data_IF_231077535492
#
_entry.id   IF_231077535492
#
_cell.length_a   1.000
_cell.length_b   1.000
_cell.length_c   1.000
_cell.angle_alpha   90.00
_cell.angle_beta   90.00
_cell.angle_gamma   90.00
#
_symmetry.space_group_name_H-M   'P 1'
#
loop_
_entity.id
_entity.type
_entity.pdbx_description
1 polymer ?
#
# COMPACT_ATOMS: atom_id res chain seq x y z
N UNK A 1 -23.43 32.55 43.89
CA UNK A 1 -22.14 32.85 43.38
C UNK A 1 -21.86 31.73 43.61
N UNK A 2 -21.49 30.95 42.15
CA UNK A 2 -21.19 29.41 41.83
C UNK A 2 -19.64 29.57 41.95
N UNK A 3 -19.03 28.68 42.93
CA UNK A 3 -17.93 28.60 42.97
C UNK A 3 -16.84 28.52 41.99
N UNK A 4 -15.77 29.62 42.20
CA UNK A 4 -15.17 29.74 41.18
C UNK A 4 -14.28 28.30 41.05
N UNK A 5 -14.17 27.20 41.75
CA UNK A 5 -13.02 26.07 42.05
C UNK A 5 -14.12 25.03 41.05
N UNK A 6 -15.20 25.53 40.97
CA UNK A 6 -16.31 23.99 39.74
C UNK A 6 -16.41 24.67 38.78
N UNK A 7 -15.90 26.24 38.44
CA UNK A 7 -15.92 26.55 36.57
C UNK A 7 -14.54 26.05 36.07
N UNK A 8 -13.44 25.93 37.09
CA UNK A 8 -12.15 25.26 36.69
C UNK A 8 -12.24 23.44 36.94
N UNK A 9 -12.66 23.16 37.33
CA UNK A 9 -12.58 21.38 37.37
C UNK A 9 -13.37 21.39 35.84
N UNK A 10 -14.35 22.30 35.38
CA UNK A 10 -15.37 22.26 34.36
C UNK A 10 -14.27 22.16 33.28
N UNK A 11 -14.05 23.01 32.86
CA UNK A 11 -13.09 23.72 32.03
C UNK A 11 -11.70 22.37 31.59
N UNK A 12 -11.14 21.79 32.77
CA UNK A 12 -10.31 21.53 32.95
C UNK A 12 -10.73 19.74 32.43
N UNK A 13 -12.05 19.82 32.82
CA UNK A 13 -12.46 18.43 32.12
C UNK A 13 -12.92 18.22 30.50
N UNK A 14 -13.30 19.65 29.99
CA UNK A 14 -13.51 19.44 28.65
C UNK A 14 -12.42 19.71 27.91
N UNK A 15 -10.84 20.58 28.44
CA UNK A 15 -9.63 19.89 27.68
C UNK A 15 -8.65 18.90 27.75
N UNK A 16 -9.24 18.15 28.77
CA UNK A 16 -8.92 16.21 28.59
C UNK A 16 -9.75 15.70 27.40
N UNK A 17 -10.90 15.99 26.87
CA UNK A 17 -11.55 15.51 25.78
C UNK A 17 -11.17 15.66 24.35
N UNK A 18 -10.06 17.21 24.55
CA UNK A 18 -9.67 17.74 23.08
C UNK A 18 -9.11 16.74 22.26
N UNK A 19 -9.38 16.80 21.06
CA UNK A 19 -8.44 16.01 19.82
C UNK A 19 -6.97 16.09 20.71
N UNK A 20 -5.89 15.01 20.19
CA UNK A 20 -4.55 15.52 20.37
C UNK A 20 -4.21 15.43 18.64
N UNK A 21 -3.72 16.34 18.20
CA UNK A 21 -3.06 16.82 16.91
C UNK A 21 -2.08 15.96 16.69
N UNK A 22 -2.00 14.47 15.26
CA UNK A 22 -1.22 14.13 14.89
C UNK A 22 0.04 14.20 14.78
N UNK A 23 1.02 13.23 14.90
CA UNK A 23 2.46 14.08 14.50
C UNK A 23 2.51 13.77 13.08
N UNK A 24 3.18 14.02 12.42
CA UNK A 24 3.92 13.92 11.11
C UNK A 24 4.41 12.19 10.96
N UNK A 25 4.71 11.59 11.74
CA UNK A 25 4.80 10.30 11.52
C UNK A 25 3.72 9.25 11.54
N UNK A 26 2.55 9.84 11.93
CA UNK A 26 1.31 8.98 12.27
C UNK A 26 0.60 9.33 10.60
N UNK A 27 1.44 9.66 9.41
CA UNK A 27 1.28 10.30 8.41
C UNK A 27 1.77 8.71 7.64
N UNK A 28 0.56 8.25 6.75
CA UNK A 28 1.02 6.84 6.16
C UNK A 28 1.78 7.77 4.81
N UNK A 29 1.94 8.88 4.44
CA UNK A 29 2.34 9.22 2.80
C UNK A 29 1.83 8.58 2.30
N UNK A 30 0.78 8.16 2.18
CA UNK A 30 0.16 7.32 0.92
C UNK A 30 -1.00 7.88 0.40
N UNK A 31 -1.22 9.19 0.83
CA UNK A 31 -2.54 10.11 0.65
C UNK A 31 -4.04 9.26 0.70
N UNK A 32 -3.77 8.69 2.09
CA UNK A 32 -5.22 8.17 1.80
C UNK A 32 -6.69 9.29 2.48
N UNK A 33 -7.63 8.48 2.42
CA UNK A 33 -8.39 9.97 2.73
C UNK A 33 -9.50 8.73 3.57
N UNK A 34 -10.05 8.57 4.71
CA UNK A 34 -9.93 9.65 5.69
C UNK A 34 -8.27 9.93 5.80
N UNK A 35 -7.31 10.99 5.94
CA UNK A 35 -6.24 10.90 6.90
C UNK A 35 -6.21 11.11 7.83
N UNK A 36 -5.21 10.79 9.01
CA UNK A 36 -5.29 11.32 10.28
C UNK A 36 -5.45 12.49 10.84
N UNK A 37 -4.54 13.02 9.59
CA UNK A 37 -5.38 14.79 9.99
C UNK A 37 -6.61 15.35 9.52
N UNK A 38 -7.39 14.54 8.41
CA UNK A 38 -9.10 14.41 8.43
C UNK A 38 -9.56 13.96 9.46
N UNK A 39 -9.18 13.06 9.92
CA UNK A 39 -9.66 12.70 11.05
C UNK A 39 -9.77 13.32 12.42
N UNK A 40 -8.91 13.90 12.57
CA UNK A 40 -8.15 15.34 13.84
C UNK A 40 -8.88 16.29 13.35
N UNK A 41 -8.88 16.91 12.21
CA UNK A 41 -10.26 18.53 11.74
C UNK A 41 -11.28 17.47 12.53
N UNK A 42 -12.20 16.93 12.09
CA UNK A 42 -13.50 16.67 12.43
C UNK A 42 -13.67 16.26 13.36
N UNK A 43 -13.18 15.76 14.60
CA UNK A 43 -13.15 15.55 15.75
C UNK A 43 -12.75 16.92 16.47
N UNK A 44 -11.93 17.32 16.01
CA UNK A 44 -11.55 18.81 16.49
C UNK A 44 -12.85 19.43 16.80
N UNK A 45 -13.20 19.96 14.87
CA UNK A 45 -14.68 20.41 15.26
C UNK A 45 -15.90 20.04 15.85
N UNK A 46 -16.14 18.63 16.24
CA UNK A 46 -16.87 17.72 17.03
C UNK A 46 -16.88 18.46 18.52
N UNK A 47 -15.58 18.46 18.86
CA UNK A 47 -15.17 18.43 20.38
C UNK A 47 -15.42 20.48 20.62
N UNK A 48 -15.07 21.17 19.44
CA UNK A 48 -15.41 22.77 19.52
C UNK A 48 -16.76 22.91 19.49
N UNK A 49 -18.31 22.16 18.57
CA UNK A 49 -19.26 22.32 18.98
C UNK A 49 -20.12 21.62 20.13
N UNK A 50 -18.94 20.31 20.83
CA UNK A 50 -19.64 19.59 21.81
C UNK A 50 -19.62 21.17 23.06
N UNK A 51 -18.42 21.64 23.39
CA UNK A 51 -17.56 22.47 23.88
C UNK A 51 -18.85 23.83 24.19
N UNK A 52 -18.82 24.23 22.93
CA UNK A 52 -19.71 25.71 22.68
C UNK A 52 -21.44 25.16 23.18
N UNK A 53 -21.78 23.85 23.25
CA UNK A 53 -23.45 23.26 23.36
C UNK A 53 -23.69 22.68 24.85
N UNK A 54 -22.07 22.97 25.46
CA UNK A 54 -22.16 22.10 26.49
C UNK A 54 -23.10 20.54 26.39
N UNK A 55 -22.81 20.25 25.40
CA UNK A 55 -23.25 18.71 25.19
C UNK A 55 -22.17 17.72 24.70
N UNK A 56 -21.82 16.65 25.42
CA UNK A 56 -21.12 15.78 25.36
C UNK A 56 -21.52 14.73 24.57
N UNK A 57 -22.65 14.84 24.53
CA UNK A 57 -23.04 13.62 23.68
C UNK A 57 -23.01 13.51 22.19
N UNK A 58 -22.50 14.81 21.48
CA UNK A 58 -21.74 15.03 20.38
C UNK A 58 -20.25 14.66 20.18
N UNK A 59 -19.65 14.15 21.46
CA UNK A 59 -18.47 13.53 21.17
C UNK A 59 -18.45 11.92 20.98
N UNK A 60 -19.43 11.93 21.42
CA UNK A 60 -20.04 10.01 21.23
C UNK A 60 -19.80 9.98 19.68
N UNK A 61 -19.20 8.77 19.06
CA UNK A 61 -19.32 8.36 17.53
C UNK A 61 -20.74 7.96 17.76
N UNK A 62 -21.47 7.46 16.44
CA UNK A 62 -22.14 6.83 16.19
C UNK A 62 -21.47 4.98 16.21
N UNK A 63 -21.42 4.46 17.11
CA UNK A 63 -20.82 3.18 17.07
C UNK A 63 -22.15 2.68 15.93
N UNK A 64 -22.29 2.77 15.01
CA UNK A 64 -22.89 1.68 14.23
C UNK A 64 -22.57 0.46 14.88
N UNK A 65 -23.23 -0.41 15.23
CA UNK A 65 -22.71 -1.57 16.09
C UNK A 65 -21.41 -2.60 15.25
N UNK A 66 -20.64 -2.47 14.91
CA UNK A 66 -19.54 -2.80 13.72
C UNK A 66 -19.60 -3.92 14.69
N UNK A 67 -19.09 -5.11 14.21
CA UNK A 67 -18.70 -6.41 14.76
C UNK A 67 -17.73 -6.14 14.69
N UNK A 68 -16.71 -6.38 15.45
CA UNK A 68 -15.68 -6.42 15.71
C UNK A 68 -14.26 -6.73 15.16
N UNK A 69 -15.03 -7.21 14.13
CA UNK A 69 -13.96 -7.97 12.62
C UNK A 69 -14.43 -7.17 11.65
N UNK A 70 -15.08 -5.94 11.52
CA UNK A 70 -15.25 -5.40 10.45
C UNK A 70 -14.17 -3.95 10.04
N UNK A 71 -13.18 -4.39 9.42
CA UNK A 71 -12.29 -2.87 8.84
C UNK A 71 -13.17 -1.69 8.81
N UNK A 72 -12.23 -0.45 9.33
CA UNK A 72 -13.09 0.63 9.35
C UNK A 72 -11.45 1.33 9.13
N UNK A 73 -12.24 2.51 8.05
CA UNK A 73 -10.95 3.46 7.52
C UNK A 73 -10.17 4.68 8.78
N UNK A 74 -11.38 4.43 10.14
CA UNK A 74 -10.53 5.52 10.86
C UNK A 74 -10.53 4.65 12.52
N UNK A 75 -10.57 3.25 12.88
CA UNK A 75 -10.55 2.75 13.67
C UNK A 75 -9.42 1.44 13.77
N UNK A 76 -8.72 1.52 14.15
CA UNK A 76 -7.41 0.52 14.03
C UNK A 76 -7.99 -1.26 14.37
N UNK A 77 -8.14 -2.14 14.05
CA UNK A 77 -8.24 -3.17 14.51
C UNK A 77 -7.15 -4.45 14.94
N UNK A 78 -7.10 -5.12 15.75
CA UNK A 78 -6.01 -6.37 16.36
C UNK A 78 -6.18 -7.08 15.52
N UNK A 79 -5.11 -7.96 15.11
CA UNK A 79 -4.86 -8.93 14.50
C UNK A 79 -3.40 -9.83 14.58
N UNK A 80 -3.68 -10.86 15.22
CA UNK A 80 -2.93 -12.08 15.35
C UNK A 80 -1.75 -12.20 14.18
N UNK A 81 -0.50 -12.04 14.16
CA UNK A 81 0.66 -12.68 13.62
C UNK A 81 0.65 -14.30 13.69
N UNK A 82 -0.02 -15.29 12.69
CA UNK A 82 -0.15 -16.28 12.80
C UNK A 82 1.40 -16.97 12.01
N UNK A 83 2.13 -16.45 10.90
CA UNK A 83 3.05 -16.89 10.38
C UNK A 83 4.07 -15.71 10.00
N UNK A 84 5.49 -15.49 10.05
CA UNK A 84 6.23 -15.13 9.24
C UNK A 84 7.18 -15.69 8.71
N UNK A 85 7.49 -15.34 7.63
CA UNK A 85 8.26 -16.37 6.49
C UNK A 85 9.38 -15.27 6.04
N UNK A 86 10.27 -15.59 6.08
CA UNK A 86 11.23 -14.99 4.85
C UNK A 86 11.41 -15.45 3.52
N UNK A 87 11.16 -14.28 2.64
CA UNK A 87 11.16 -14.45 1.18
C UNK A 87 12.51 -14.48 -0.05
N UNK A 88 13.48 -13.38 0.75
CA UNK A 88 14.46 -12.90 1.05
C UNK A 88 15.33 -12.72 1.93
N UNK A 89 16.50 -12.00 1.56
CA UNK A 89 17.45 -11.11 2.71
C UNK A 89 16.28 -9.82 3.51
N UNK A 90 15.67 -9.38 2.87
CA UNK A 90 14.88 -8.06 2.94
C UNK A 90 13.53 -8.13 2.98
N UNK A 91 12.83 -9.07 2.49
CA UNK A 91 11.46 -9.39 2.42
C UNK A 91 10.98 -10.05 3.28
N UNK A 92 9.35 -10.06 3.56
CA UNK A 92 8.69 -11.31 4.44
C UNK A 92 7.35 -11.29 3.81
N UNK A 93 6.87 -12.00 3.76
CA UNK A 93 5.59 -12.32 3.76
C UNK A 93 5.04 -12.62 5.54
N UNK A 94 4.16 -12.11 5.69
CA UNK A 94 3.27 -12.01 6.85
C UNK A 94 2.02 -12.21 6.78
N UNK A 95 1.46 -12.98 7.80
CA UNK A 95 0.02 -13.66 7.79
C UNK A 95 -0.46 -13.39 8.70
N UNK A 96 -1.59 -12.55 8.95
CA UNK A 96 -2.45 -12.30 10.00
C UNK A 96 -3.64 -13.32 9.89
N UNK A 97 -4.04 -13.94 11.36
CA UNK A 97 -5.12 -14.47 11.23
C UNK A 97 -6.49 -13.51 11.41
N UNK A 98 -7.42 -14.43 10.92
CA UNK A 98 -8.53 -13.29 11.11
C UNK A 98 -10.15 -14.03 11.42
N UNK A 99 -10.62 -13.17 12.49
CA UNK A 99 -11.54 -14.35 13.29
C UNK A 99 -13.03 -14.83 12.51
N UNK A 100 -13.29 -15.92 13.28
CA UNK A 100 -14.25 -16.68 12.75
C UNK A 100 -14.43 -16.83 10.92
N UNK A 101 -13.15 -17.49 10.55
CA UNK A 101 -12.81 -17.77 9.17
C UNK A 101 -13.83 -16.85 7.91
N UNK A 102 -13.40 -15.62 8.73
CA UNK A 102 -14.17 -14.86 7.82
C UNK A 102 -13.38 -14.30 6.83
N UNK A 103 -13.75 -13.57 5.76
CA UNK A 103 -12.53 -12.60 4.91
C UNK A 103 -12.47 -11.22 5.08
N UNK A 104 -11.91 -10.95 4.78
CA UNK A 104 -10.86 -9.75 4.64
C UNK A 104 -11.92 -8.68 4.03
N UNK A 105 -12.81 -9.31 2.87
CA UNK A 105 -13.25 -8.15 2.10
C UNK A 105 -12.34 -6.67 1.14
N UNK A 106 -11.79 -7.00 0.51
CA UNK A 106 -11.17 -5.66 0.15
C UNK A 106 -11.25 -6.15 -1.47
N UNK A 107 -11.47 -5.00 -2.28
CA UNK A 107 -11.37 -5.12 -3.28
C UNK A 107 -10.48 -4.53 -4.41
N UNK A 108 -9.78 -5.00 -5.71
CA UNK A 108 -8.83 -4.88 -5.91
C UNK A 108 -7.91 -3.69 -6.16
N UNK A 109 -7.02 -2.94 -5.59
CA UNK A 109 -6.79 -1.87 -5.70
C UNK A 109 -7.03 -1.19 -4.30
N UNK A 110 -7.44 -2.01 -3.49
CA UNK A 110 -7.70 -1.93 -2.47
C UNK A 110 -6.39 -2.02 -1.06
N UNK A 111 -6.04 -1.40 -0.20
CA UNK A 111 -4.73 -1.57 0.63
C UNK A 111 -4.93 -0.96 2.31
N UNK A 112 -4.38 -1.48 3.42
CA UNK A 112 -4.32 -1.32 4.46
C UNK A 112 -3.31 -0.47 5.29
N UNK A 113 -3.89 0.50 6.13
CA UNK A 113 -2.59 1.16 7.26
C UNK A 113 -2.17 0.67 8.03
N UNK A 114 -0.79 -0.45 8.35
CA UNK A 114 -0.36 -0.37 9.74
C UNK A 114 0.32 0.50 10.59
N UNK A 115 -0.09 0.32 12.12
CA UNK A 115 0.31 0.60 12.79
C UNK A 115 1.28 0.34 13.75
N UNK A 116 2.29 0.85 13.99
CA UNK A 116 3.56 0.33 14.63
C UNK A 116 4.28 1.53 15.42
N UNK A 117 4.92 0.91 16.70
CA UNK A 117 5.17 1.86 17.86
C UNK A 117 6.70 1.79 18.10
N UNK A 118 7.55 2.49 17.63
CA UNK A 118 9.03 1.89 18.04
C UNK A 118 10.30 3.76 18.69
N UNK A 119 10.58 3.76 19.71
CA UNK A 119 11.20 4.32 20.92
C UNK A 119 9.91 5.51 21.29
N UNK A 120 8.79 4.83 21.23
CA UNK A 120 7.39 5.73 21.62
C UNK A 120 6.92 6.58 20.00
N UNK A 121 7.51 6.52 19.58
CA UNK A 121 7.11 6.96 18.10
C UNK A 121 6.26 6.33 17.51
N UNK A 122 5.18 6.69 17.35
CA UNK A 122 3.94 5.94 16.51
C UNK A 122 4.62 6.31 14.76
N UNK A 123 3.82 5.21 14.18
CA UNK A 123 4.48 5.22 12.44
C UNK A 123 3.45 4.91 11.78
N UNK A 124 2.91 4.97 10.76
CA UNK A 124 2.00 4.35 10.09
C UNK A 124 2.67 4.29 8.84
N UNK A 125 2.63 2.83 7.71
CA UNK A 125 2.58 2.43 6.35
C UNK A 125 1.43 1.74 5.61
N UNK A 126 1.29 2.22 4.44
CA UNK A 126 0.41 1.52 3.63
C UNK A 126 0.88 0.05 3.13
N UNK A 127 0.14 -0.95 3.30
CA UNK A 127 0.60 -2.48 2.41
C UNK A 127 -0.96 -2.55 1.93
N UNK A 128 -0.43 -3.33 0.65
CA UNK A 128 -1.74 -3.90 -0.22
C UNK A 128 -1.63 -5.42 0.44
N UNK A 129 -2.57 -5.99 0.77
CA UNK A 129 -2.72 -7.45 0.65
C UNK A 129 -2.92 -8.18 -0.47
N UNK A 130 -2.32 -9.29 -0.15
CA UNK A 130 -2.09 -10.52 -1.66
C UNK A 130 -2.82 -11.84 -1.55
N UNK A 131 -3.18 -12.30 -0.26
CA UNK A 131 -3.96 -13.33 -0.30
C UNK A 131 -4.87 -13.18 -1.36
N UNK A 132 -5.72 -14.29 -2.02
CA UNK A 132 -6.83 -14.31 -3.21
C UNK A 132 -7.94 -13.55 -1.97
N UNK A 133 -8.73 -13.21 -2.75
CA UNK A 133 -10.26 -12.26 -2.59
C UNK A 133 -10.85 -13.38 -1.60
N UNK A 134 -11.30 -14.68 -1.91
CA UNK A 134 -11.58 -15.75 -1.13
C UNK A 134 -11.08 -16.16 -0.07
N UNK A 135 -9.77 -16.04 0.35
CA UNK A 135 -9.33 -16.27 1.64
C UNK A 135 -10.01 -16.37 2.78
N UNK A 136 -10.45 -17.29 3.53
CA UNK A 136 -10.96 -17.32 4.53
C UNK A 136 -9.64 -17.57 5.65
N UNK A 137 -10.31 -16.25 7.24
CA UNK A 137 -9.15 -16.64 8.30
C UNK A 137 -8.29 -16.41 8.50
N UNK A 138 -7.70 -15.31 6.80
CA UNK A 138 -6.04 -14.83 7.38
C UNK A 138 -6.28 -13.80 5.87
N UNK A 139 -5.43 -13.20 6.39
CA UNK A 139 -5.28 -12.31 5.13
C UNK A 139 -3.57 -11.90 4.91
N UNK A 140 -2.71 -12.13 3.93
CA UNK A 140 -1.29 -11.93 3.73
C UNK A 140 -0.60 -10.73 3.39
N UNK A 141 0.71 -10.10 3.74
CA UNK A 141 1.26 -9.17 3.38
C UNK A 141 2.77 -9.00 3.17
N UNK A 142 2.80 -8.69 2.01
CA UNK A 142 4.40 -8.96 1.43
C UNK A 142 5.45 -7.29 2.27
N UNK A 143 6.36 -7.24 2.61
CA UNK A 143 7.50 -6.30 3.48
C UNK A 143 8.12 -6.38 2.94
N UNK A 144 8.87 -5.57 2.51
CA UNK A 144 10.27 -4.47 2.26
C UNK A 144 10.99 -4.19 3.74
N UNK A 145 11.84 -4.79 4.11
CA UNK A 145 12.72 -4.05 5.29
C UNK A 145 14.01 -3.28 5.20
N UNK A 146 13.67 -2.23 5.00
CA UNK A 146 15.26 -1.25 4.91
C UNK A 146 16.19 -1.23 5.95
N UNK A 147 17.25 -1.05 5.74
CA UNK A 147 18.27 -0.63 7.39
C UNK A 147 18.29 -0.18 7.83
N UNK A 148 17.42 1.61 7.40
CA UNK A 148 17.25 2.06 8.73
C UNK A 148 15.93 3.01 8.66
N UNK A 149 14.66 1.74 8.44
CA UNK A 149 13.83 2.06 8.42
C UNK A 149 12.73 1.69 9.66
N UNK A 150 11.56 2.93 10.31
CA UNK A 150 11.35 2.65 11.70
C UNK A 150 10.14 1.15 11.47
N UNK A 151 10.02 1.36 10.75
CA UNK A 151 8.88 -0.04 10.15
C UNK A 151 9.81 -1.23 9.80
N UNK A 152 10.83 -1.12 9.41
CA UNK A 152 11.45 -2.00 9.06
C UNK A 152 12.05 -2.60 10.59
N UNK A 153 12.14 -1.93 11.36
CA UNK A 153 13.08 -2.23 12.53
C UNK A 153 11.75 -2.89 13.30
N UNK A 154 10.07 -2.39 13.72
CA UNK A 154 9.01 -2.89 13.64
C UNK A 154 8.95 -4.13 13.15
N UNK A 155 8.89 -4.80 11.80
CA UNK A 155 8.60 -5.37 11.30
C UNK A 155 9.85 -6.85 11.58
N UNK A 156 10.85 -6.49 11.68
CA UNK A 156 11.56 -7.27 12.21
C UNK A 156 11.64 -7.91 13.43
N UNK A 157 11.54 -7.13 14.10
CA UNK A 157 10.79 -7.66 15.89
C UNK A 157 9.87 -8.97 15.84
N UNK A 158 8.77 -9.06 14.64
CA UNK A 158 7.49 -9.65 14.83
C UNK A 158 7.82 -10.90 15.04
N UNK A 159 7.12 -11.95 15.63
CA UNK A 159 7.02 -13.09 15.52
C UNK A 159 6.13 -13.60 15.91
N UNK A 160 5.41 -15.29 15.19
CA UNK A 160 3.83 -15.85 15.57
C UNK A 160 3.65 -15.55 16.77
N UNK A 161 2.55 -15.07 16.72
CA UNK A 161 2.06 -14.90 18.46
C UNK A 161 1.60 -13.34 18.83
N UNK A 162 2.35 -12.59 17.49
CA UNK A 162 2.41 -11.15 18.03
C UNK A 162 1.53 -10.26 17.51
N UNK A 163 1.03 -9.19 17.52
CA UNK A 163 -0.19 -8.17 17.34
C UNK A 163 -0.10 -6.93 16.47
N UNK A 164 -0.60 -7.07 15.57
CA UNK A 164 -0.59 -5.93 14.74
C UNK A 164 -1.79 -4.88 14.37
N UNK A 165 -1.79 -3.79 14.43
CA UNK A 165 -2.98 -2.87 14.66
C UNK A 165 -2.87 -2.27 12.73
N UNK A 166 -4.29 -2.64 12.74
CA UNK A 166 -4.01 -2.29 11.14
C UNK A 166 -5.64 -1.47 10.80
N UNK A 167 -6.09 -0.79 10.13
CA UNK A 167 -7.19 -0.04 9.50
C UNK A 167 -7.22 0.16 7.73
N UNK A 168 -8.61 0.45 7.60
CA UNK A 168 -8.87 0.52 5.89
C UNK A 168 -10.56 -0.01 5.89
N UNK A 169 -10.76 -0.31 4.68
CA UNK A 169 -9.75 -0.30 3.71
C UNK A 169 -9.34 1.52 2.92
N UNK A 170 -8.40 1.58 2.11
CA UNK A 170 -7.92 2.97 1.37
C UNK A 170 -7.64 2.20 0.16
N UNK A 171 -7.61 3.25 -0.75
CA UNK A 171 -7.26 2.79 -2.35
C UNK A 171 -8.60 3.75 -3.17
N UNK A 172 -8.27 3.76 -4.16
CA UNK A 172 -9.53 4.38 -5.23
C UNK A 172 -9.17 3.88 -6.51
N UNK A 173 -8.97 2.87 -6.73
CA UNK A 173 -8.28 2.35 -7.99
C UNK A 173 -9.36 1.02 -7.74
N UNK A 174 -10.66 1.20 -8.61
CA UNK A 174 -11.59 0.28 -8.61
C UNK A 174 -11.60 -0.46 -9.90
N UNK A 175 -11.16 -1.87 -10.27
CA UNK A 175 -11.07 -2.39 -11.42
C UNK A 175 -12.47 -2.97 -11.46
N UNK A 176 -13.09 -2.86 -12.83
CA UNK A 176 -14.52 -3.90 -13.18
C UNK A 176 -14.26 -4.71 -14.33
N UNK A 177 -14.30 -5.97 -14.76
CA UNK A 177 -14.17 -6.84 -15.82
C UNK A 177 -14.03 -5.89 -16.79
N UNK A 178 -14.05 -6.09 -17.72
CA UNK A 178 -13.26 -5.46 -19.29
C UNK A 178 -13.18 -4.09 -19.55
N UNK A 179 -13.38 -3.93 -18.14
CA UNK A 179 -13.04 -2.26 -18.10
C UNK A 179 -12.09 -1.71 -18.98
N UNK A 180 -10.74 -2.22 -19.55
CA UNK A 180 -9.61 -1.92 -20.23
C UNK A 180 -9.34 -3.11 -21.11
N UNK A 181 -9.07 -2.89 -22.49
CA UNK A 181 -8.56 -4.14 -22.97
C UNK A 181 -7.26 -4.61 -22.93
N UNK A 182 -6.21 -4.00 -22.42
CA UNK A 182 -5.28 -4.42 -21.82
C UNK A 182 -4.57 -3.83 -20.53
N UNK A 183 -4.05 -4.23 -18.82
CA UNK A 183 -3.54 -3.77 -18.41
C UNK A 183 -1.96 -4.37 -18.84
N UNK A 184 -1.24 -2.99 -18.60
CA UNK A 184 0.11 -2.59 -18.25
C UNK A 184 0.26 -2.48 -17.10
N UNK A 185 1.20 -3.17 -16.02
CA UNK A 185 1.34 -3.30 -14.74
C UNK A 185 3.21 -3.03 -14.19
N UNK A 186 3.48 -2.16 -14.26
CA UNK A 186 4.63 -2.03 -13.61
C UNK A 186 5.24 -2.15 -12.22
N UNK A 187 5.91 -2.68 -11.96
CA UNK A 187 5.97 -3.24 -10.67
C UNK A 187 7.52 -3.41 -10.17
N UNK A 188 8.13 -2.57 -9.07
CA UNK A 188 9.56 -2.87 -8.66
C UNK A 188 9.75 -2.98 -7.60
N UNK A 189 9.96 -4.14 -7.07
CA UNK A 189 10.45 -4.47 -5.86
C UNK A 189 8.84 -4.84 -5.30
N UNK A 190 8.34 -4.32 -4.05
CA UNK A 190 7.30 -4.77 -3.45
C UNK A 190 5.81 -3.94 -3.89
N UNK A 191 6.38 -2.96 -5.02
CA UNK A 191 4.87 -2.70 -5.98
C UNK A 191 4.29 -3.64 -6.83
N UNK A 192 5.03 -4.93 -6.53
CA UNK A 192 4.35 -6.35 -7.07
C UNK A 192 2.73 -6.85 -6.58
N UNK A 193 3.02 -6.32 -5.15
CA UNK A 193 1.73 -6.66 -4.19
C UNK A 193 0.47 -5.89 -4.56
N UNK A 194 0.27 -4.38 -4.87
CA UNK A 194 -0.93 -3.99 -5.49
C UNK A 194 -1.21 -4.56 -6.76
N UNK A 195 -0.39 -4.87 -7.55
CA UNK A 195 -0.66 -6.29 -8.79
C UNK A 195 -1.58 -7.14 -8.38
N UNK A 196 -1.11 -7.96 -7.33
CA UNK A 196 -1.66 -9.16 -7.51
C UNK A 196 -3.11 -9.54 -6.98
N UNK A 197 -3.88 -8.86 -6.34
CA UNK A 197 -5.16 -8.57 -6.09
C UNK A 197 -6.04 -8.49 -7.38
N UNK A 198 -5.13 -7.62 -8.56
CA UNK A 198 -6.31 -6.64 -9.85
C UNK A 198 -5.70 -8.43 -10.57
N UNK A 199 -4.82 -8.69 -10.55
CA UNK A 199 -4.57 -9.94 -11.53
C UNK A 199 -5.12 -11.24 -11.73
N UNK A 200 -5.61 -11.64 -10.19
CA UNK A 200 -6.10 -12.42 -9.69
C UNK A 200 -7.80 -12.43 -9.88
N UNK A 201 -8.10 -11.17 -9.84
CA UNK A 201 -9.51 -10.85 -10.30
C UNK A 201 -10.13 -11.10 -11.43
N UNK A 202 -8.74 -10.95 -12.41
CA UNK A 202 -9.12 -10.88 -13.22
C UNK A 202 -9.19 -12.45 -14.03
N UNK A 203 -7.79 -12.88 -13.69
CA UNK A 203 -8.15 -14.36 -13.71
C UNK A 203 -8.65 -15.44 -13.75
N UNK A 204 -9.83 -14.99 -12.33
CA UNK A 204 -10.30 -15.79 -11.38
C UNK A 204 -11.61 -15.59 -11.88
N UNK A 205 -12.18 -14.84 -12.82
CA UNK A 205 -13.04 -14.26 -13.46
C UNK A 205 -13.04 -14.87 -15.23
N UNK A 206 -13.56 -15.72 -15.55
CA UNK A 206 -13.80 -15.83 -16.71
C UNK A 206 -14.64 -15.61 -17.57
N UNK A 207 -15.41 -14.69 -17.38
CA UNK A 207 -16.01 -13.23 -18.25
C UNK A 207 -15.07 -12.09 -18.56
N UNK A 208 -14.20 -12.15 -17.84
CA UNK A 208 -12.87 -10.97 -17.98
C UNK A 208 -11.84 -11.60 -19.14
N UNK A 209 -12.06 -10.34 -19.84
CA UNK A 209 -10.92 -10.78 -21.27
C UNK A 209 -10.07 -9.75 -20.77
N UNK A 210 -9.64 -9.08 -20.25
CA UNK A 210 -8.33 -7.91 -19.86
C UNK A 210 -7.40 -8.87 -20.33
N UNK A 211 -6.64 -8.22 -21.27
CA UNK A 211 -5.04 -8.80 -21.28
C UNK A 211 -4.62 -8.20 -20.16
N UNK A 212 -3.31 -8.69 -19.90
CA UNK A 212 -2.43 -8.34 -18.44
C UNK A 212 -1.05 -8.83 -19.06
N UNK A 213 -0.23 -7.55 -18.95
CA UNK A 213 1.27 -7.42 -19.30
C UNK A 213 2.00 -6.89 -18.07
N UNK A 214 2.04 -7.65 -17.35
CA UNK A 214 2.72 -7.54 -15.94
C UNK A 214 4.67 -7.32 -16.34
N UNK A 215 5.49 -6.37 -15.75
CA UNK A 215 6.68 -6.28 -15.89
C UNK A 215 7.21 -6.41 -14.48
N UNK A 216 7.93 -6.82 -14.28
CA UNK A 216 8.69 -6.81 -12.54
C UNK A 216 9.99 -6.81 -12.58
N UNK A 217 10.08 -5.55 -12.39
CA UNK A 217 11.70 -4.88 -11.79
C UNK A 217 12.30 -5.32 -10.63
N UNK A 218 13.54 -5.86 -10.27
CA UNK A 218 14.05 -6.34 -9.73
C UNK A 218 15.50 -6.16 -9.64
N UNK A 219 16.25 -6.53 -8.16
CA UNK A 219 18.03 -6.54 -8.88
C UNK A 219 18.33 -7.76 -9.32
N UNK A 220 17.81 -9.02 -8.43
CA UNK A 220 18.61 -10.23 -8.94
C UNK A 220 17.19 -11.32 -9.00
N UNK A 221 17.63 -12.29 -10.10
CA UNK A 221 16.94 -13.45 -10.24
C UNK A 221 16.46 -13.99 -8.75
N UNK A 222 17.42 -14.01 -7.68
CA UNK A 222 16.86 -14.47 -6.68
C UNK A 222 15.90 -13.94 -5.73
N UNK A 223 16.22 -12.34 -6.00
CA UNK A 223 15.20 -11.12 -5.29
C UNK A 223 13.79 -11.36 -5.90
N UNK A 224 13.53 -12.02 -7.07
CA UNK A 224 12.13 -12.56 -7.29
C UNK A 224 10.75 -12.92 -6.85
N UNK A 225 10.23 -12.64 -5.59
CA UNK A 225 9.32 -13.35 -4.69
C UNK A 225 7.84 -13.47 -5.64
N UNK A 226 7.36 -14.59 -4.69
CA UNK A 226 5.98 -15.28 -5.55
C UNK A 226 6.28 -15.87 -6.95
N UNK A 227 7.59 -16.23 -7.53
CA UNK A 227 7.58 -17.01 -8.74
C UNK A 227 6.99 -18.21 -8.92
N UNK A 228 6.25 -18.79 -8.01
CA UNK A 228 5.18 -19.87 -8.40
C UNK A 228 3.94 -19.25 -8.94
N UNK A 229 3.59 -17.98 -7.85
CA UNK A 229 2.25 -17.44 -8.41
C UNK A 229 2.51 -16.97 -9.95
N UNK A 230 3.44 -16.03 -9.96
CA UNK A 230 3.99 -15.69 -11.04
C UNK A 230 3.97 -16.39 -12.35
N UNK A 231 4.42 -17.91 -11.99
CA UNK A 231 4.52 -18.44 -13.20
C UNK A 231 2.97 -19.30 -13.43
N UNK A 232 2.46 -19.79 -12.52
CA UNK A 232 0.75 -19.99 -12.81
C UNK A 232 0.02 -18.83 -13.32
N UNK A 233 -0.08 -17.45 -13.05
CA UNK A 233 -0.53 -16.68 -13.55
C UNK A 233 -0.08 -16.96 -14.79
N UNK A 234 0.70 -17.19 -15.69
CA UNK A 234 1.75 -16.86 -17.16
C UNK A 234 0.97 -17.81 -17.81
N UNK A 235 0.36 -18.77 -16.76
CA UNK A 235 -0.62 -20.04 -17.97
C UNK A 235 -1.82 -19.24 -18.41
N UNK A 236 -2.00 -18.70 -17.97
CA UNK A 236 -4.02 -17.65 -18.61
C UNK A 236 -3.03 -17.53 -19.98
N UNK A 237 -4.34 -17.23 -20.92
CA UNK A 237 -3.75 -17.13 -22.10
C UNK A 237 -3.63 -15.19 -22.61
N UNK A 238 -4.31 -14.79 -21.37
CA UNK A 238 -4.75 -13.64 -21.81
C UNK A 238 -3.52 -12.58 -20.75
N UNK A 239 -1.95 -13.32 -20.09
CA UNK A 239 -1.48 -12.88 -18.95
C UNK A 239 -0.13 -12.93 -19.60
N UNK A 240 1.11 -11.85 -19.84
CA UNK A 240 2.29 -11.98 -20.12
C UNK A 240 2.71 -10.95 -19.11
N UNK A 241 4.38 -12.08 -18.40
CA UNK A 241 5.32 -11.74 -17.47
C UNK A 241 6.38 -11.39 -18.52
N UNK A 242 7.26 -9.89 -17.71
CA UNK A 242 8.45 -9.79 -18.16
C UNK A 242 8.77 -9.53 -16.71
N UNK A 243 10.60 -9.91 -17.05
CA UNK A 243 11.50 -9.63 -15.50
C UNK A 243 12.31 -8.32 -16.09
N UNK A 244 12.65 -7.59 -15.15
CA UNK A 244 13.78 -6.55 -15.71
C UNK A 244 14.34 -6.53 -14.49
N UNK A 245 16.05 -7.29 -14.77
CA UNK A 245 17.17 -7.46 -13.38
C UNK A 245 18.23 -6.28 -13.52
N UNK A 246 18.29 -5.50 -12.25
CA UNK A 246 19.64 -4.83 -12.20
C UNK A 246 20.78 -4.88 -11.77
N UNK A 247 20.49 -5.66 -11.44
CA UNK A 247 22.23 -6.46 -10.76
C UNK A 247 22.55 -8.08 -11.40
N UNK A 248 22.00 -8.12 -12.36
CA UNK A 248 21.95 -9.55 -13.17
C UNK A 248 22.99 -9.53 -14.64
N UNK A 249 23.83 -10.39 -14.92
CA UNK A 249 24.36 -10.12 -16.09
C UNK A 249 24.47 -11.28 -17.27
N UNK A 250 24.02 -12.23 -16.58
CA UNK A 250 23.89 -13.57 -17.79
C UNK A 250 22.45 -14.19 -17.95
N UNK A 251 22.16 -14.45 -18.87
CA UNK A 251 21.37 -15.39 -19.36
C UNK A 251 21.31 -16.86 -18.61
N UNK A 252 22.97 -16.85 -18.65
CA UNK A 252 22.98 -18.97 -18.17
C UNK A 252 22.54 -19.11 -16.57
N UNK A 253 22.66 -18.10 -16.00
CA UNK A 253 22.61 -17.69 -14.63
C UNK A 253 21.00 -18.23 -14.12
N UNK A 254 19.92 -18.02 -15.37
CA UNK A 254 18.49 -18.10 -14.79
C UNK A 254 18.40 -19.55 -15.73
N UNK A 255 16.79 -19.99 -15.01
CA UNK A 255 16.12 -21.36 -15.63
C UNK A 255 15.80 -20.61 -16.91
N UNK A 256 15.97 -22.18 -17.62
CA UNK A 256 15.39 -21.61 -19.39
C UNK A 256 13.98 -20.96 -19.40
N UNK A 257 13.21 -21.40 -18.68
CA UNK A 257 11.59 -20.79 -18.12
C UNK A 257 11.78 -19.26 -18.64
N UNK A 258 12.72 -18.50 -17.84
CA UNK A 258 12.81 -17.17 -17.41
C UNK A 258 13.57 -16.45 -18.69
N UNK A 259 14.47 -16.91 -19.44
CA UNK A 259 15.46 -16.60 -20.48
C UNK A 259 14.90 -15.38 -21.45
N UNK A 260 13.76 -15.79 -22.01
CA UNK A 260 13.17 -14.63 -23.03
C UNK A 260 12.47 -13.76 -22.02
N UNK A 261 12.03 -14.03 -21.38
CA UNK A 261 11.11 -12.99 -20.78
C UNK A 261 12.00 -12.40 -19.63
N UNK A 262 13.20 -12.37 -19.79
CA UNK A 262 14.01 -11.20 -18.91
C UNK A 262 14.72 -10.05 -19.84
N UNK A 263 15.42 -8.86 -19.00
CA UNK A 263 16.19 -8.32 -19.77
C UNK A 263 17.09 -7.64 -18.10
N UNK A 264 18.10 -7.30 -19.11
CA UNK A 264 19.65 -6.92 -17.90
C UNK A 264 19.54 -5.57 -17.89
N UNK A 265 19.47 -5.14 -16.99
CA UNK A 265 19.84 -3.25 -16.38
C UNK A 265 18.58 -2.50 -15.97
N UNK A 266 18.29 -2.07 -16.63
CA UNK A 266 16.96 -0.49 -15.70
C UNK A 266 15.85 -0.60 -16.60
N UNK A 267 14.87 -0.54 -16.23
CA UNK A 267 13.77 -0.11 -17.24
C UNK A 267 13.92 1.34 -17.96
N UNK A 268 14.34 1.41 -19.16
CA UNK A 268 14.56 2.67 -19.46
C UNK A 268 13.26 2.80 -20.34
N UNK A 269 13.28 3.85 -21.39
CA UNK A 269 12.89 4.63 -22.80
C UNK A 269 12.63 3.57 -23.39
N UNK A 270 13.37 2.62 -24.14
CA UNK A 270 13.47 2.28 -25.22
C UNK A 270 13.28 1.03 -24.95
N UNK A 271 13.42 0.32 -23.66
CA UNK A 271 12.50 -0.74 -23.35
C UNK A 271 11.02 -0.70 -22.76
N UNK A 272 11.16 0.27 -22.02
CA UNK A 272 9.36 0.63 -22.35
C UNK A 272 8.50 0.95 -23.32
N UNK A 273 9.17 1.11 -24.41
CA UNK A 273 8.57 1.58 -25.72
C UNK A 273 8.21 -0.17 -26.59
N UNK A 274 9.28 -0.81 -26.30
CA UNK A 274 9.76 -2.16 -26.89
C UNK A 274 8.24 -2.84 -26.15
N UNK A 275 7.91 -3.01 -24.85
CA UNK A 275 7.14 -3.58 -23.55
C UNK A 275 5.56 -2.99 -24.42
N UNK A 276 5.52 -1.62 -24.49
CA UNK A 276 4.57 -1.40 -24.93
C UNK A 276 3.77 -1.37 -26.47
N UNK A 277 4.90 -2.11 -27.19
CA UNK A 277 4.60 -1.90 -28.91
C UNK A 277 4.50 -3.44 -28.53
N UNK A 278 4.45 -4.24 -27.83
CA UNK A 278 4.44 -5.98 -27.45
C UNK A 278 2.92 -6.09 -27.19
N UNK A 279 2.57 -5.08 -26.50
CA UNK A 279 0.92 -5.18 -25.71
C UNK A 279 -0.06 -5.71 -27.15
N UNK A 280 -0.77 -6.59 -26.58
CA UNK A 280 -1.95 -7.04 -27.92
C UNK A 280 -3.20 -5.97 -28.01
N UNK A 281 -3.42 -5.20 -27.34
CA UNK A 281 -4.34 -3.64 -27.08
C UNK A 281 -3.62 -2.93 -26.35
N UNK A 282 -4.20 -1.64 -26.57
CA UNK A 282 -3.89 0.09 -26.24
C UNK A 282 -3.76 -0.19 -24.87
N UNK A 283 -2.90 0.15 -24.36
CA UNK A 283 -2.92 -0.76 -22.80
C UNK A 283 -3.34 0.47 -21.55
N UNK A 284 -3.70 -0.05 -20.78
CA UNK A 284 -3.71 1.12 -19.74
C UNK A 284 -2.87 0.77 -18.73
N UNK A 285 -1.98 2.07 -18.02
CA UNK A 285 -0.98 1.93 -17.49
C UNK A 285 -0.81 1.64 -16.03
N UNK A 286 -0.85 0.79 -15.21
CA UNK A 286 -0.71 0.54 -13.88
C UNK A 286 0.91 0.89 -13.36
N UNK A 287 1.00 2.00 -12.83
CA UNK A 287 2.61 1.82 -11.70
C UNK A 287 2.38 2.37 -10.01
N UNK A 288 2.82 2.27 -9.54
CA UNK A 288 3.36 1.69 -8.02
C UNK A 288 4.38 3.27 -7.80
N UNK A 289 4.18 4.08 -7.13
CA UNK A 289 5.17 4.89 -6.46
C UNK A 289 5.20 4.62 -5.30
N UNK A 290 6.58 4.03 -5.06
CA UNK A 290 6.85 3.75 -3.38
C UNK A 290 7.73 4.88 -3.00
N UNK A 291 7.01 5.54 -2.29
CA UNK A 291 7.68 6.91 -1.68
C UNK A 291 8.11 6.87 -0.64
N UNK A 292 9.16 6.80 0.18
CA UNK A 292 9.62 7.07 1.19
C UNK A 292 9.44 8.75 1.97
N UNK A 293 8.49 8.78 2.72
CA UNK A 293 8.33 10.21 3.24
C UNK A 293 9.63 10.25 4.37
N UNK A 294 10.67 10.91 3.48
CA UNK A 294 11.97 11.19 4.12
C UNK A 294 12.38 12.18 4.02
N UNK A 295 12.63 13.44 4.85
CA UNK A 295 12.88 14.94 4.25
C UNK A 295 14.07 14.81 3.65
N UNK A 296 14.43 15.45 3.23
CA UNK A 296 16.28 15.63 2.20
C UNK A 296 17.38 16.02 3.23
N UNK A 297 17.38 15.12 4.16
CA UNK A 297 18.40 15.27 5.73
C UNK A 297 18.46 14.12 5.83
N UNK A 298 18.35 13.24 5.51
CA UNK A 298 18.56 12.18 6.22
C UNK A 298 18.92 10.53 4.98
N UNK A 299 19.76 11.05 3.67
CA UNK A 299 19.77 9.81 2.81
C UNK A 299 21.65 10.40 2.26
N UNK A 300 22.00 9.49 2.56
CA UNK A 300 23.92 8.83 2.21
C UNK A 300 23.77 7.50 2.56
N UNK A 301 23.01 6.75 1.45
CA UNK A 301 23.35 5.56 1.30
C UNK A 301 22.66 4.74 0.20
N UNK A 302 23.28 3.13 -0.11
CA UNK A 302 22.84 2.76 -1.24
C UNK A 302 21.56 2.28 -1.73
N UNK A 303 20.48 2.94 -0.95
CA UNK A 303 18.85 2.50 -1.06
C UNK A 303 18.58 3.65 -2.24
N UNK A 304 19.22 4.38 -2.28
CA UNK A 304 18.52 6.04 -3.19
C UNK A 304 18.71 5.55 -5.01
N UNK A 305 19.30 4.79 -5.71
CA UNK A 305 19.26 3.91 -6.59
C UNK A 305 18.03 3.21 -7.15
N UNK A 306 17.06 2.36 -6.42
CA UNK A 306 16.06 2.02 -6.34
C UNK A 306 14.94 3.25 -6.43
N UNK A 307 15.00 4.12 -5.97
CA UNK A 307 14.16 5.23 -5.65
C UNK A 307 14.18 6.11 -7.14
N UNK A 308 15.35 6.42 -7.49
CA UNK A 308 15.53 6.97 -8.66
C UNK A 308 14.90 6.31 -9.99
N UNK A 309 14.16 5.13 -10.00
CA UNK A 309 13.96 4.12 -11.47
C UNK A 309 12.24 4.22 -11.39
N UNK A 310 11.81 4.59 -10.21
CA UNK A 310 10.38 4.46 -10.02
C UNK A 310 9.95 5.93 -10.41
N UNK A 311 10.41 6.64 -10.04
CA UNK A 311 9.96 7.88 -10.61
C UNK A 311 10.59 8.66 -12.11
N UNK A 312 11.55 7.99 -12.60
CA UNK A 312 12.01 7.65 -14.08
C UNK A 312 11.02 6.74 -14.55
N UNK A 313 10.28 5.74 -14.43
CA UNK A 313 9.51 4.65 -14.84
C UNK A 313 7.76 5.58 -15.12
N UNK A 314 7.44 6.19 -14.01
CA UNK A 314 6.48 6.99 -14.18
C UNK A 314 6.25 8.09 -15.07
N UNK A 315 7.65 8.98 -15.14
CA UNK A 315 7.82 10.11 -15.46
C UNK A 315 7.79 9.47 -17.84
N UNK A 316 8.32 8.18 -17.41
CA UNK A 316 8.58 7.88 -18.87
C UNK A 316 7.13 7.36 -19.06
N UNK A 317 6.93 6.75 -18.59
CA UNK A 317 5.32 6.28 -18.86
C UNK A 317 4.14 6.84 -19.38
N UNK A 318 4.38 8.44 -18.54
CA UNK A 318 3.45 9.59 -18.47
C UNK A 318 4.30 10.10 -20.37
N UNK A 319 5.42 10.48 -20.69
CA UNK A 319 5.94 10.86 -21.58
C UNK A 319 5.82 10.53 -22.75
N UNK A 320 5.76 9.01 -23.07
CA UNK A 320 5.47 8.10 -23.86
C UNK A 320 4.77 7.17 -24.09
N UNK A 321 3.53 7.36 -23.26
CA UNK A 321 2.24 6.80 -23.45
C UNK A 321 1.38 8.10 -24.15
N UNK A 322 1.92 9.23 -23.90
CA UNK A 322 0.79 10.37 -24.29
C UNK A 322 -0.17 10.89 -24.08
N UNK A 323 -0.75 12.02 -24.13
CA UNK A 323 -2.37 12.54 -23.83
C UNK A 323 -3.27 11.27 -23.68
N UNK A 324 -3.35 10.58 -24.60
CA UNK A 324 -4.20 9.37 -25.37
C UNK A 324 -4.61 8.03 -24.39
N UNK A 325 -3.20 7.92 -23.63
CA UNK A 325 -3.40 6.86 -22.77
C UNK A 325 -3.48 7.24 -21.23
N UNK A 326 -4.13 7.00 -20.29
CA UNK A 326 -4.37 7.35 -18.92
C UNK A 326 -3.59 6.14 -18.25
N UNK A 327 -2.06 6.84 -17.73
CA UNK A 327 -1.58 6.04 -16.76
C UNK A 327 -2.19 6.68 -15.16
N UNK A 328 -2.32 5.95 -14.38
CA UNK A 328 -2.99 5.82 -12.97
C UNK A 328 -1.43 5.35 -12.26
N UNK A 329 -1.25 6.14 -11.37
CA UNK A 329 0.12 5.98 -10.02
C UNK A 329 -1.47 5.73 -8.99
N UNK A 330 -0.91 4.90 -8.79
CA UNK A 330 -2.41 3.68 -7.52
C UNK A 330 -1.25 4.96 -6.04
N UNK A 331 -1.61 6.43 -6.51
CA UNK A 331 -1.29 7.23 -5.34
C UNK A 331 -2.61 7.24 -4.68
N UNK A 332 -2.74 7.31 -3.42
CA UNK A 332 -3.63 8.88 -2.76
C UNK A 332 -3.08 10.40 -2.69
N UNK A 333 -4.01 11.04 -2.41
CA UNK A 333 -3.96 12.76 -2.60
C UNK A 333 -2.73 13.14 -1.53
N UNK A 334 -1.61 13.46 -2.25
CA UNK A 334 -0.53 13.92 -1.52
C UNK A 334 -1.04 15.04 -0.41
N UNK A 335 -0.80 14.89 1.09
CA UNK A 335 -1.93 15.29 2.04
C UNK A 335 -0.90 16.97 2.21
N UNK A 336 0.11 17.13 1.51
CA UNK A 336 0.00 18.55 1.66
C UNK A 336 -0.50 19.18 1.02
N UNK A 337 -2.04 19.91 1.44
CA UNK A 337 -2.08 21.23 1.17
C UNK A 337 -1.35 22.43 1.05
N UNK A 338 -1.43 23.35 0.27
CA UNK A 338 -0.67 24.61 0.52
C UNK A 338 -0.55 24.86 1.95
N UNK A 339 0.23 25.32 3.08
CA UNK A 339 0.19 26.54 3.48
C UNK A 339 0.32 28.07 2.70
N UNK A 340 -1.20 28.16 2.96
CA UNK A 340 -1.25 29.72 2.04
C UNK A 340 -0.17 30.61 2.39
N UNK A 341 -0.25 31.96 1.81
CA UNK A 341 1.10 32.98 2.35
C UNK A 341 -0.39 33.71 3.72
N UNK A 342 0.23 33.69 4.76
CA UNK A 342 -0.09 34.48 5.79
C UNK A 342 0.91 35.46 5.95
#
# INVERSE_FOLDING_TARGET
MMDQGEEGDEEEAWLQLRPVEPLPSQCCGSGCSPCVFDIYQRDLARWEAARASKDRSLLSREETQSCPSKLSPETFLAFLISAVDRLTEDTYLVRFALPGNSQLGLRPGQHLILRGTVDDLEIQRAYTPISPANAEGYFEVLIKCYQTGLMSRYVKSWKAGDTAFWRGPFGGFFYKPNQYGELLMLAAGTGLAPMVPILQSITDNAEDETFITLVGCFKTFEGIYLKTFLQEQARFWNVRTFFVLSQENSLEQLPWSYRDRTRFGRLDRDLLEELVGSCRRKPFALTLKSWPALSSADLRGPDEEMLVELEFCLLLAVALLGPDLRAQAMKGRSCWGQAGPG
#
